data_IF_097214506386
#
_entry.id   IF_097214506386
#
_cell.length_a   1.000
_cell.length_b   1.000
_cell.length_c   1.000
_cell.angle_alpha   90.00
_cell.angle_beta   90.00
_cell.angle_gamma   90.00
#
_symmetry.space_group_name_H-M   'P 1'
#
loop_
_entity.id
_entity.type
_entity.pdbx_description
1 polymer ?
#
# COMPACT_ATOMS: atom_id res chain seq x y z
N UNK A 1 9.64 40.43 19.52
CA UNK A 1 9.12 39.28 20.61
C UNK A 1 8.17 38.40 20.04
N UNK A 2 7.00 39.03 19.52
CA UNK A 2 5.95 38.41 18.49
C UNK A 2 6.74 36.94 17.08
N UNK A 3 7.59 37.89 16.80
CA UNK A 3 7.93 37.05 15.48
C UNK A 3 8.62 35.51 15.95
N UNK A 4 9.37 35.28 16.73
CA UNK A 4 10.22 34.27 17.80
C UNK A 4 9.11 33.19 18.12
N UNK A 5 8.05 33.79 18.64
CA UNK A 5 6.69 33.13 18.62
C UNK A 5 6.10 32.21 17.76
N UNK A 6 5.93 33.13 16.25
CA UNK A 6 5.81 32.60 14.78
C UNK A 6 6.57 31.60 14.40
N UNK A 7 7.95 31.66 14.50
CA UNK A 7 8.76 30.76 14.15
C UNK A 7 8.85 29.57 15.01
N UNK A 8 8.92 30.04 16.47
CA UNK A 8 8.69 28.09 17.51
C UNK A 8 7.53 27.05 17.00
N UNK A 9 6.51 28.00 16.35
CA UNK A 9 5.19 27.03 16.48
C UNK A 9 5.35 27.02 14.89
N UNK A 10 5.73 27.64 14.32
CA UNK A 10 6.24 26.95 12.61
C UNK A 10 7.16 25.83 13.09
N UNK A 11 8.37 25.68 13.60
CA UNK A 11 9.55 24.59 13.96
C UNK A 11 8.20 23.24 15.11
N UNK A 12 7.55 24.10 15.79
CA UNK A 12 6.83 22.56 16.51
C UNK A 12 5.32 21.76 15.55
N UNK A 13 5.18 22.92 14.43
CA UNK A 13 4.38 22.08 13.79
C UNK A 13 4.59 21.10 13.02
N UNK A 14 5.95 21.96 12.10
CA UNK A 14 6.70 20.82 11.37
C UNK A 14 7.26 19.65 12.37
N UNK A 15 7.64 19.75 12.83
CA UNK A 15 8.21 18.32 13.85
C UNK A 15 7.13 17.62 14.08
N UNK A 16 6.05 18.01 14.44
CA UNK A 16 4.56 16.98 14.55
C UNK A 16 4.53 16.47 13.48
N UNK A 17 4.28 17.14 12.47
CA UNK A 17 4.05 16.90 11.24
C UNK A 17 5.19 15.53 10.54
N UNK A 18 6.62 15.79 11.05
CA UNK A 18 7.87 14.54 10.88
C UNK A 18 7.07 13.66 11.52
N UNK A 19 7.27 13.43 12.81
CA UNK A 19 6.98 12.51 13.70
C UNK A 19 5.51 11.99 13.48
N UNK A 20 4.73 12.47 12.96
CA UNK A 20 3.27 11.63 12.90
C UNK A 20 3.37 10.46 11.88
N UNK A 21 4.29 10.74 10.74
CA UNK A 21 4.52 9.52 10.27
C UNK A 21 5.41 8.68 10.58
N UNK A 22 6.21 8.34 11.41
CA UNK A 22 7.43 7.83 11.81
C UNK A 22 6.33 6.98 12.68
N UNK A 23 5.46 7.69 13.73
CA UNK A 23 4.73 7.13 14.65
C UNK A 23 3.69 5.87 14.42
N UNK A 24 2.74 6.51 13.16
CA UNK A 24 1.37 5.94 11.92
C UNK A 24 2.37 4.57 11.74
N UNK A 25 3.64 4.62 11.57
CA UNK A 25 3.99 3.37 11.11
C UNK A 25 4.61 2.30 12.32
N UNK A 26 5.02 2.52 13.19
CA UNK A 26 5.51 2.40 14.48
C UNK A 26 4.23 1.47 15.11
N UNK A 27 3.00 2.36 15.10
CA UNK A 27 2.07 1.93 16.04
C UNK A 27 1.48 0.84 14.70
N UNK A 28 1.45 0.86 13.29
CA UNK A 28 1.21 -0.25 12.64
C UNK A 28 1.72 -1.65 12.46
N UNK A 29 3.07 -1.63 12.69
CA UNK A 29 4.16 -2.42 13.03
C UNK A 29 3.90 -3.22 14.28
N UNK A 30 3.57 -2.31 15.27
CA UNK A 30 3.80 -3.16 17.00
C UNK A 30 2.32 -3.72 16.68
N UNK A 31 1.32 -2.82 16.88
CA UNK A 31 -0.10 -4.02 16.39
C UNK A 31 0.13 -5.35 15.65
N UNK A 32 0.72 -4.64 14.47
CA UNK A 32 0.70 -6.37 13.15
C UNK A 32 1.70 -7.14 14.28
N UNK A 33 2.88 -6.95 14.80
CA UNK A 33 3.76 -7.48 15.62
C UNK A 33 2.97 -8.65 16.60
N UNK A 34 2.56 -7.66 17.49
CA UNK A 34 1.83 -8.26 18.59
C UNK A 34 0.70 -9.31 18.16
N UNK A 35 -0.50 -9.12 17.27
CA UNK A 35 -1.60 -9.51 17.05
C UNK A 35 -1.05 -11.24 16.22
N UNK A 36 -0.04 -10.87 15.59
CA UNK A 36 0.61 -12.08 14.94
C UNK A 36 1.38 -12.97 15.82
N UNK A 37 2.33 -12.66 17.10
CA UNK A 37 3.07 -13.53 18.10
C UNK A 37 1.87 -14.44 18.88
N UNK A 38 0.72 -13.65 19.29
CA UNK A 38 -0.24 -13.99 19.20
C UNK A 38 -1.01 -15.24 18.78
N UNK A 39 -0.55 -15.32 17.91
CA UNK A 39 -1.27 -16.27 16.56
C UNK A 39 -0.16 -17.70 16.47
N UNK A 40 0.77 -17.33 16.78
CA UNK A 40 2.07 -17.69 16.48
C UNK A 40 2.66 -17.71 14.71
N UNK A 41 1.99 -16.67 13.80
CA UNK A 41 2.18 -16.05 12.67
C UNK A 41 3.30 -15.56 12.15
N UNK A 42 3.70 -14.94 11.02
CA UNK A 42 4.30 -14.04 10.54
C UNK A 42 3.91 -13.49 9.79
N UNK A 43 4.05 -11.86 9.20
CA UNK A 43 3.40 -11.32 8.15
C UNK A 43 3.70 -11.84 7.04
N UNK A 44 4.47 -12.59 6.23
CA UNK A 44 5.46 -13.12 5.36
C UNK A 44 4.31 -14.19 5.31
N UNK A 45 3.99 -15.05 6.09
CA UNK A 45 3.00 -16.20 5.90
C UNK A 45 1.58 -16.43 5.77
N UNK A 46 1.45 -14.70 5.88
CA UNK A 46 0.04 -14.42 5.40
C UNK A 46 -0.77 -14.09 3.92
N UNK A 47 -1.36 -15.71 3.61
CA UNK A 47 -1.82 -15.52 2.26
C UNK A 47 -2.81 -14.48 1.95
N UNK A 48 -2.74 -13.71 0.71
CA UNK A 48 -3.51 -12.97 -0.40
C UNK A 48 -4.29 -13.10 -1.50
N UNK A 49 -4.74 -12.21 -1.76
CA UNK A 49 -5.21 -12.41 -3.31
C UNK A 49 -5.22 -11.16 -4.25
N UNK A 50 -4.49 -10.75 -5.32
CA UNK A 50 -4.99 -9.63 -6.39
C UNK A 50 -6.07 -9.52 -7.06
N UNK A 51 -7.27 -10.24 -6.92
CA UNK A 51 -8.37 -10.69 -8.21
C UNK A 51 -8.93 -9.03 -7.74
N UNK A 52 -8.85 -8.09 -6.30
CA UNK A 52 -9.36 -6.99 -6.34
C UNK A 52 -8.16 -6.10 -6.50
N UNK A 53 -7.63 -6.34 -7.51
CA UNK A 53 -6.57 -5.07 -8.70
C UNK A 53 -7.26 -4.25 -9.50
N UNK A 54 -7.53 -2.96 -9.63
CA UNK A 54 -8.74 -2.14 -10.26
C UNK A 54 -7.30 -2.07 -11.93
N UNK A 55 -7.23 -2.35 -12.63
CA UNK A 55 -7.29 -2.16 -13.68
C UNK A 55 -7.34 -0.59 -14.63
N UNK A 56 -6.98 0.39 -15.06
CA UNK A 56 -7.12 1.14 -15.93
C UNK A 56 -7.55 1.19 -17.44
N UNK A 57 -6.25 -0.14 -17.48
CA UNK A 57 -6.20 -0.25 -19.01
C UNK A 57 -6.31 -1.73 -19.42
N UNK A 58 -7.38 -1.65 -20.07
CA UNK A 58 -7.61 -3.29 -20.98
C UNK A 58 -6.54 -3.69 -21.70
N UNK A 59 -6.47 -5.09 -21.66
CA UNK A 59 -5.74 -5.63 -22.94
C UNK A 59 -6.34 -5.81 -24.14
N UNK A 60 -5.77 -6.18 -25.67
CA UNK A 60 -4.22 -5.26 -25.60
C UNK A 60 -4.47 -3.70 -25.58
N UNK A 61 -3.65 -3.46 -24.71
CA UNK A 61 -3.36 -1.58 -24.60
C UNK A 61 -3.12 -0.85 -26.47
N UNK A 62 -3.99 -0.02 -26.83
CA UNK A 62 -3.39 0.24 -27.81
C UNK A 62 -2.07 1.33 -27.56
N UNK A 63 -1.74 1.72 -26.46
CA UNK A 63 -0.33 2.46 -25.95
C UNK A 63 0.69 1.77 -26.49
N UNK A 64 1.81 2.12 -26.83
CA UNK A 64 2.98 0.91 -27.73
C UNK A 64 4.05 1.75 -25.68
N UNK A 65 3.93 2.95 -25.41
CA UNK A 65 4.65 2.83 -23.73
C UNK A 65 4.21 1.75 -22.79
N UNK A 66 2.81 1.06 -23.07
CA UNK A 66 2.73 0.38 -22.00
C UNK A 66 2.78 -1.23 -22.64
N UNK A 67 2.89 -1.72 -23.71
CA UNK A 67 3.52 -2.60 -24.68
C UNK A 67 4.43 -3.06 -24.65
N UNK A 68 5.11 -1.72 -24.48
CA UNK A 68 6.47 -1.81 -24.63
C UNK A 68 7.80 -1.84 -23.70
N UNK A 69 6.77 -1.64 -22.15
CA UNK A 69 7.73 -1.47 -21.03
C UNK A 69 8.11 -2.85 -20.50
N UNK A 70 9.54 -2.22 -20.03
CA UNK A 70 10.08 -3.32 -19.47
C UNK A 70 9.22 -3.23 -17.78
N UNK A 71 9.88 -4.35 -17.00
CA UNK A 71 9.27 -4.74 -15.67
C UNK A 71 10.09 -3.77 -14.94
N UNK A 72 11.18 -3.24 -15.22
CA UNK A 72 11.83 -2.39 -14.29
C UNK A 72 11.32 -1.08 -14.40
N UNK A 73 10.55 -0.14 -15.41
CA UNK A 73 10.12 0.68 -15.45
C UNK A 73 8.35 0.85 -14.90
N UNK A 74 8.10 -0.42 -13.90
CA UNK A 74 6.85 -0.30 -13.17
C UNK A 74 7.59 0.13 -12.13
N UNK A 75 6.44 1.18 -11.01
CA UNK A 75 6.78 1.67 -10.28
C UNK A 75 5.64 1.65 -9.14
N UNK A 76 5.79 1.38 -8.06
CA UNK A 76 4.82 1.71 -7.24
C UNK A 76 4.88 2.97 -6.51
N UNK A 77 3.74 3.62 -6.38
CA UNK A 77 3.12 4.70 -5.37
C UNK A 77 2.38 4.53 -4.45
N UNK A 78 2.34 4.85 -3.17
CA UNK A 78 2.03 4.36 -1.85
C UNK A 78 0.99 5.68 -1.77
N UNK A 79 -0.19 5.74 -1.89
CA UNK A 79 -1.30 6.38 -1.97
C UNK A 79 -1.65 6.38 -0.02
N UNK A 80 -1.54 7.99 0.54
CA UNK A 80 -1.74 8.07 1.44
C UNK A 80 -2.92 9.09 2.04
N UNK A 81 -3.95 9.27 2.84
CA UNK A 81 -5.17 10.47 3.01
C UNK A 81 -3.90 11.57 3.84
N UNK A 82 -4.40 12.57 3.57
CA UNK A 82 -4.18 14.10 4.30
C UNK A 82 -2.73 14.13 5.17
N UNK A 83 -2.61 15.56 5.33
CA UNK A 83 -1.08 15.80 5.70
C UNK A 83 -0.89 15.67 6.66
N UNK A 84 -1.71 15.22 8.21
CA UNK A 84 -1.79 15.27 9.27
C UNK A 84 -1.84 13.95 10.07
N UNK A 85 -2.79 13.11 9.09
CA UNK A 85 -3.24 11.78 9.68
C UNK A 85 -2.74 10.88 8.38
N UNK A 86 -1.42 10.40 8.47
CA UNK A 86 -1.12 9.60 7.41
C UNK A 86 -1.54 8.34 7.45
N UNK A 87 -2.77 8.05 6.48
CA UNK A 87 -3.08 6.39 6.42
C UNK A 87 -3.30 6.09 4.77
N UNK A 88 -2.52 4.96 4.88
CA UNK A 88 -2.20 4.04 3.78
C UNK A 88 -3.84 3.99 3.35
N UNK A 89 -4.03 4.52 1.98
CA UNK A 89 -5.33 3.90 1.72
C UNK A 89 -5.21 3.06 0.51
N UNK A 90 -3.87 2.69 -0.28
CA UNK A 90 -3.77 2.00 -1.30
C UNK A 90 -2.33 1.96 -1.66
N UNK A 91 -2.56 1.43 -3.33
CA UNK A 91 -0.80 1.97 -3.81
C UNK A 91 -1.48 1.34 -4.93
N UNK A 92 -0.80 2.55 -5.93
CA UNK A 92 -0.71 3.05 -6.97
C UNK A 92 0.41 1.92 -7.78
N UNK A 93 0.45 1.49 -8.98
CA UNK A 93 1.11 1.17 -10.01
C UNK A 93 1.40 1.77 -11.45
N UNK A 94 2.75 2.34 -11.39
CA UNK A 94 2.91 3.15 -12.96
C UNK A 94 3.72 2.97 -13.43
N UNK A 95 3.82 2.70 -14.92
CA UNK A 95 4.83 3.20 -15.70
C UNK A 95 5.85 4.61 -15.91
N UNK A 96 6.94 4.33 -15.24
CA UNK A 96 7.72 5.73 -15.79
C UNK A 96 8.06 5.84 -17.11
N UNK A 97 7.69 6.78 -18.27
CA UNK A 97 8.56 6.94 -18.95
C UNK A 97 8.76 8.20 -19.40
N UNK A 98 9.86 8.64 -20.64
CA UNK A 98 10.51 9.82 -20.44
C UNK A 98 9.51 11.05 -20.47
N UNK A 99 8.43 10.95 -20.68
CA UNK A 99 7.23 11.91 -20.93
C UNK A 99 6.07 12.14 -20.30
N UNK A 100 5.99 10.73 -19.27
CA UNK A 100 5.06 11.27 -18.37
C UNK A 100 5.16 9.80 -17.56
N UNK A 101 4.29 9.78 -16.34
CA UNK A 101 4.00 8.85 -15.71
C UNK A 101 2.71 7.79 -15.69
N UNK A 102 2.67 6.92 -16.48
CA UNK A 102 1.11 6.22 -16.97
C UNK A 102 0.53 5.56 -15.66
N UNK A 103 -0.39 6.03 -15.03
CA UNK A 103 -1.16 5.05 -13.87
C UNK A 103 -1.84 3.47 -14.42
N UNK A 104 -1.48 2.54 -13.97
CA UNK A 104 -1.56 1.44 -14.49
C UNK A 104 -2.76 0.72 -14.39
N UNK A 105 -2.95 0.77 -12.68
CA UNK A 105 -3.64 -0.02 -11.85
C UNK A 105 -3.55 0.46 -10.34
N UNK A 106 -4.29 0.25 -9.62
CA UNK A 106 -4.64 0.70 -8.52
C UNK A 106 -5.05 -0.59 -7.33
N UNK A 107 -4.60 -0.36 -6.25
CA UNK A 107 -5.13 -2.21 -5.12
C UNK A 107 -5.53 -1.34 -3.58
N UNK A 108 -6.52 -0.78 -3.15
CA UNK A 108 -7.41 -0.26 -2.14
C UNK A 108 -6.44 -1.42 -0.81
N UNK A 109 -6.05 -0.71 0.07
CA UNK A 109 -6.29 -1.29 1.64
C UNK A 109 -7.21 -1.86 1.70
N UNK A 110 -8.31 -1.67 1.97
CA UNK A 110 -9.75 -2.02 2.03
C UNK A 110 -10.47 -3.41 0.89
N UNK A 111 -9.60 -3.23 -0.01
CA UNK A 111 -9.84 -4.41 -1.40
C UNK A 111 -8.65 -5.21 -1.27
N UNK A 112 -7.97 -5.40 0.05
CA UNK A 112 -6.82 -6.51 0.05
C UNK A 112 -7.12 -7.46 0.62
N UNK A 113 -7.68 -8.50 0.37
CA UNK A 113 -7.89 -9.51 1.20
C UNK A 113 -6.83 -10.55 1.77
N UNK A 114 -7.57 -10.75 3.39
CA UNK A 114 -6.41 -11.23 3.92
C UNK A 114 -7.59 -12.11 4.37
N UNK A 115 -7.43 -13.88 4.05
CA UNK A 115 -8.50 -15.05 4.82
C UNK A 115 -7.99 -14.77 6.29
N UNK A 116 -6.69 -14.80 6.90
CA UNK A 116 -6.34 -15.24 7.96
C UNK A 116 -7.54 -13.87 8.98
N UNK A 117 -6.85 -12.76 8.40
CA UNK A 117 -7.85 -11.63 9.00
C UNK A 117 -9.47 -11.96 9.49
N UNK A 118 -9.91 -11.91 7.67
CA UNK A 118 -11.25 -12.36 7.91
C UNK A 118 -11.58 -13.30 8.80
N UNK A 119 -11.42 -13.89 9.00
CA UNK A 119 -11.68 -14.89 10.26
C UNK A 119 -11.64 -14.68 11.56
N UNK A 120 -10.85 -13.93 11.82
CA UNK A 120 -10.22 -13.63 12.93
C UNK A 120 -11.43 -12.40 13.14
N UNK A 121 -11.76 -11.36 11.89
CA UNK A 121 -13.11 -10.42 12.43
C UNK A 121 -13.89 -11.33 12.91
N UNK A 122 -14.65 -12.43 11.64
CA UNK A 122 -15.66 -13.02 12.30
C UNK A 122 -15.92 -13.86 13.45
N UNK A 123 -14.47 -14.13 14.05
CA UNK A 123 -14.89 -14.70 15.23
C UNK A 123 -14.40 -13.54 16.28
N UNK A 124 -14.96 -12.16 15.57
CA UNK A 124 -14.55 -11.34 16.83
C UNK A 124 -13.62 -11.49 17.63
N UNK A 125 -11.97 -12.01 17.54
CA UNK A 125 -11.15 -12.26 18.03
C UNK A 125 -10.03 -10.73 17.92
N UNK A 126 -10.54 -10.12 16.89
CA UNK A 126 -9.89 -8.92 15.99
C UNK A 126 -10.72 -7.86 15.87
N UNK A 127 -10.79 -6.25 15.98
CA UNK A 127 -11.29 -5.37 15.73
C UNK A 127 -11.43 -4.71 14.05
N UNK A 128 -12.35 -4.23 13.18
CA UNK A 128 -11.79 -3.67 12.05
C UNK A 128 -10.43 -2.73 11.94
N UNK A 129 -10.57 -1.98 13.03
CA UNK A 129 -9.18 -1.38 12.92
C UNK A 129 -7.68 -1.81 13.22
N UNK A 130 -7.64 -3.10 13.53
CA UNK A 130 -6.22 -3.87 13.53
C UNK A 130 -6.45 -5.21 12.71
N UNK A 131 -7.57 -5.47 12.07
CA UNK A 131 -7.24 -5.96 10.48
C UNK A 131 -7.01 -4.72 9.24
N UNK A 132 -7.50 -3.76 9.50
CA UNK A 132 -7.03 -2.83 8.76
C UNK A 132 -5.11 -2.47 8.47
N UNK A 133 -4.53 -2.39 9.83
CA UNK A 133 -3.42 -1.98 9.98
C UNK A 133 -2.34 -3.34 9.65
N UNK A 134 -3.03 -4.46 10.28
CA UNK A 134 -2.62 -5.82 9.31
C UNK A 134 -1.99 -5.46 7.86
N UNK A 135 -3.43 -5.52 7.35
CA UNK A 135 -3.47 -5.09 5.54
C UNK A 135 -2.74 -4.32 5.46
N UNK A 136 -2.43 -3.13 6.09
CA UNK A 136 -1.53 -2.13 5.21
C UNK A 136 0.32 -2.53 5.73
N UNK A 137 0.53 -3.31 6.81
CA UNK A 137 1.33 -4.04 7.05
C UNK A 137 1.67 -4.40 5.79
N UNK A 138 1.32 -5.82 5.26
CA UNK A 138 1.33 -6.51 4.55
C UNK A 138 1.55 -6.11 3.41
N UNK A 139 0.38 -4.87 2.62
CA UNK A 139 0.35 -4.42 1.88
C UNK A 139 1.97 -3.43 1.15
N UNK A 140 2.26 -2.91 2.68
CA UNK A 140 3.56 -2.06 2.24
C UNK A 140 5.08 -3.18 2.23
N UNK A 141 4.57 -4.43 2.34
CA UNK A 141 5.58 -5.58 2.31
C UNK A 141 6.75 -5.65 1.57
N UNK A 142 7.64 -5.84 1.31
CA UNK A 142 8.80 -5.26 -0.36
C UNK A 142 8.27 -6.70 -0.66
N UNK A 143 8.34 -7.88 -0.17
CA UNK A 143 7.93 -9.32 -0.91
C UNK A 143 6.72 -9.16 -1.71
N UNK A 144 5.53 -8.64 -0.82
CA UNK A 144 4.19 -8.13 -1.38
C UNK A 144 4.16 -6.91 -2.85
N UNK A 145 4.88 -6.20 -2.46
CA UNK A 145 5.05 -5.01 -3.64
C UNK A 145 5.62 -5.62 -4.66
N UNK A 146 6.69 -6.06 -4.59
CA UNK A 146 7.32 -7.14 -5.53
C UNK A 146 6.59 -8.06 -6.22
N UNK A 147 5.21 -8.88 -5.71
CA UNK A 147 4.44 -9.48 -6.85
C UNK A 147 3.32 -8.79 -6.66
N UNK A 148 2.88 -7.89 -6.24
CA UNK A 148 2.09 -6.70 -6.98
C UNK A 148 2.41 -6.23 -8.25
N UNK A 149 3.85 -6.13 -8.61
CA UNK A 149 4.11 -5.66 -9.89
C UNK A 149 4.74 -6.84 -10.26
N UNK A 150 4.90 -7.94 -10.07
CA UNK A 150 4.91 -9.10 -10.97
C UNK A 150 3.55 -9.28 -11.54
N UNK A 151 2.46 -9.54 -10.47
CA UNK A 151 1.09 -9.38 -11.14
C UNK A 151 0.97 -8.35 -12.10
N UNK A 152 1.05 -7.53 -12.18
CA UNK A 152 0.36 -6.31 -13.06
C UNK A 152 1.12 -6.20 -14.01
N UNK A 153 2.40 -6.23 -14.33
CA UNK A 153 3.09 -6.35 -15.36
C UNK A 153 2.64 -8.05 -16.36
N UNK A 154 2.41 -8.89 -15.69
CA UNK A 154 2.00 -10.24 -16.19
C UNK A 154 0.51 -10.28 -16.47
N UNK A 155 -0.33 -9.44 -16.01
CA UNK A 155 -1.34 -9.10 -16.38
C UNK A 155 -1.51 -8.28 -17.61
N UNK A 156 -0.62 -7.10 -17.67
CA UNK A 156 -0.60 -6.11 -18.83
C UNK A 156 0.05 -6.44 -19.97
N UNK A 157 1.04 -7.41 -19.90
CA UNK A 157 1.88 -7.72 -20.94
C UNK A 157 1.68 -8.79 -21.33
N UNK A 158 1.02 -10.02 -20.58
CA UNK A 158 0.45 -11.22 -21.34
C UNK A 158 -0.78 -11.80 -21.14
N UNK A 159 -1.83 -11.21 -20.02
CA UNK A 159 -3.24 -11.44 -20.10
C UNK A 159 -3.43 -12.13 -18.63
N UNK A 160 -4.32 -12.32 -18.39
CA UNK A 160 -4.55 -14.06 -17.57
C UNK A 160 -4.19 -14.68 -18.02
N UNK A 161 -3.35 -15.83 -17.42
CA UNK A 161 -3.38 -17.02 -17.62
C UNK A 161 -4.61 -17.59 -18.11
N UNK A 162 -5.00 -17.79 -19.33
CA UNK A 162 -5.90 -18.88 -19.67
C UNK A 162 -6.22 -20.38 -18.89
#
# INVERSE_FOLDING_TARGET
MSWFYGISLLLAFGVTIMTSKYFYFLNITKTTENLLNKYCTKLEDLDYSFEEIVYFYSLPSHISAINQATKSQFKIKLDYSHFLMTQLNGVYIEIESDHASIMLAYLPVDDFMLPFLDELLNAKKIGPRTSQKVSQAKLIHPDTLNEIVNEVYNQVQFGRYN
#
